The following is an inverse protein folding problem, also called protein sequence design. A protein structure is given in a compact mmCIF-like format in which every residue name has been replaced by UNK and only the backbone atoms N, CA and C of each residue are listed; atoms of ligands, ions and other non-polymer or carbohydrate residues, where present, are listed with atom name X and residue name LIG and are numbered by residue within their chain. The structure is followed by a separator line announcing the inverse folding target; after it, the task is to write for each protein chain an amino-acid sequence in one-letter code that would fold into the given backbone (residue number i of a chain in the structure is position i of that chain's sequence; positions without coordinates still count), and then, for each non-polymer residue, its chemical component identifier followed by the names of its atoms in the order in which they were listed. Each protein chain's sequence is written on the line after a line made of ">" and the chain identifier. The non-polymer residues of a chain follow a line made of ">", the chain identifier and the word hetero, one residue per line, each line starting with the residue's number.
data_IF_502316908967
#
_entry.id   IF_502316908967
#
_cell.length_a   1.000
_cell.length_b   1.000
_cell.length_c   1.000
_cell.angle_alpha   90.00
_cell.angle_beta   90.00
_cell.angle_gamma   90.00
#
_symmetry.space_group_name_H-M   'P 1'
#
loop_
_entity.id
_entity.type
_entity.pdbx_description
1 polymer ?
#
# COMPACT_ATOMS: atom_id res chain seq x y z
N UNK A 1 11.30 9.14 -0.14
CA UNK A 1 10.33 9.57 0.22
C UNK A 1 10.34 11.20 -0.48
N UNK A 2 10.89 11.50 -1.13
CA UNK A 2 10.53 13.13 -1.50
C UNK A 2 10.31 12.96 -2.63
N UNK A 3 10.05 11.68 -3.70
CA UNK A 3 9.57 11.46 -4.61
C UNK A 3 7.77 11.53 -4.73
N UNK A 4 6.67 11.46 -3.90
CA UNK A 4 5.72 11.35 -3.64
C UNK A 4 4.41 12.35 -3.43
N UNK A 5 4.99 12.69 -2.07
CA UNK A 5 5.03 14.07 -1.55
C UNK A 5 4.52 15.32 -1.85
N UNK A 6 3.34 15.46 -1.83
CA UNK A 6 2.40 16.46 -3.01
C UNK A 6 2.63 16.97 -4.20
N UNK A 7 2.38 15.37 -4.82
CA UNK A 7 2.42 14.91 -5.93
C UNK A 7 0.67 15.40 -5.60
N UNK A 8 -0.20 15.25 -7.47
CA UNK A 8 -1.38 15.22 -7.98
C UNK A 8 -1.59 13.69 -7.72
N UNK A 9 -2.48 12.70 -7.38
CA UNK A 9 -2.52 11.16 -7.61
C UNK A 9 -2.52 11.12 -9.10
N UNK A 10 -2.98 12.26 -10.22
CA UNK A 10 -3.38 11.76 -11.52
C UNK A 10 -1.72 12.13 -12.06
N UNK A 11 -0.75 12.72 -11.56
CA UNK A 11 0.87 12.24 -11.94
C UNK A 11 1.60 11.07 -11.13
N UNK A 12 0.68 10.27 -10.76
CA UNK A 12 1.43 9.21 -10.47
C UNK A 12 1.25 8.25 -11.30
N UNK A 13 2.54 7.32 -11.42
CA UNK A 13 2.13 5.99 -12.37
C UNK A 13 1.26 5.51 -12.32
N UNK A 14 -0.01 4.46 -12.76
CA UNK A 14 -1.25 3.93 -12.75
C UNK A 14 -0.95 2.56 -11.44
N UNK A 15 0.10 2.54 -11.46
CA UNK A 15 0.05 1.19 -10.35
C UNK A 15 0.16 1.81 -8.50
N UNK A 16 1.00 3.70 -8.53
CA UNK A 16 1.08 4.35 -7.64
C UNK A 16 -0.55 4.47 -7.60
N UNK A 17 -1.05 5.29 -8.15
CA UNK A 17 -2.48 6.09 -7.74
C UNK A 17 -3.40 4.61 -7.85
N UNK A 18 -3.28 3.47 -8.33
CA UNK A 18 -4.35 2.28 -7.75
C UNK A 18 -4.23 2.14 -6.29
N UNK A 19 -2.83 2.60 -5.88
CA UNK A 19 -2.44 1.95 -4.32
C UNK A 19 -2.81 3.11 -3.90
N UNK A 20 -2.83 3.81 -3.78
CA UNK A 20 -3.41 5.55 -3.10
C UNK A 20 -4.98 5.20 -2.67
N UNK A 21 -5.50 5.03 -3.89
CA UNK A 21 -7.04 4.14 -4.41
C UNK A 21 -7.44 3.32 -3.01
N UNK A 22 -6.43 2.13 -2.87
CA UNK A 22 -6.75 0.77 -2.21
C UNK A 22 -6.56 1.14 -1.08
N UNK A 23 -5.20 2.17 -0.39
CA UNK A 23 -5.04 2.72 0.86
C UNK A 23 -6.37 3.21 1.57
N UNK A 24 -6.73 4.30 0.65
CA UNK A 24 -7.66 5.51 1.53
C UNK A 24 -9.05 4.58 1.73
N UNK A 25 -9.51 3.63 0.44
CA UNK A 25 -10.62 3.13 0.86
C UNK A 25 -10.60 1.81 1.87
N UNK A 26 -9.39 0.99 2.23
CA UNK A 26 -9.09 0.55 3.20
C UNK A 26 -9.35 0.49 4.34
N UNK A 27 -8.38 2.28 4.64
CA UNK A 27 -8.65 2.52 5.68
C UNK A 27 -10.17 3.55 6.20
N UNK A 28 -11.03 3.98 5.19
CA UNK A 28 -12.25 3.79 5.33
C UNK A 28 -13.20 2.64 5.92
N UNK A 29 -12.91 1.92 5.16
CA UNK A 29 -13.54 0.53 5.74
C UNK A 29 -13.14 0.20 6.68
N UNK A 30 -12.21 0.30 7.17
CA UNK A 30 -11.84 -0.30 8.78
C UNK A 30 -12.08 0.74 9.70
N UNK A 31 -12.40 1.85 9.46
CA UNK A 31 -12.84 2.70 10.25
C UNK A 31 -14.19 2.89 10.22
N UNK A 32 -14.81 2.50 9.45
CA UNK A 32 -16.55 2.18 9.42
C UNK A 32 -17.01 0.83 9.84
N UNK A 33 -15.67 0.02 10.75
CA UNK A 33 -16.48 -1.05 11.06
C UNK A 33 -16.38 -2.27 9.61
N UNK A 34 -16.69 -2.09 8.34
CA UNK A 34 -16.70 -2.86 7.09
C UNK A 34 -15.33 -3.89 7.20
N UNK A 35 -15.77 -4.83 6.16
CA UNK A 35 -14.54 -5.67 6.12
C UNK A 35 -13.98 -5.02 4.99
N UNK A 36 -12.17 -4.55 4.83
CA UNK A 36 -11.89 -3.93 4.16
C UNK A 36 -11.72 -5.08 3.17
N UNK A 37 -11.06 -6.55 3.28
CA UNK A 37 -11.19 -6.96 2.33
C UNK A 37 -12.70 -7.35 0.89
N UNK A 38 -13.56 -6.89 1.56
CA UNK A 38 -15.27 -6.63 0.80
C UNK A 38 -14.94 -5.36 0.01
N UNK A 39 -14.53 -4.42 0.57
CA UNK A 39 -14.83 -3.16 -0.07
C UNK A 39 -13.58 -3.62 -1.55
N UNK A 40 -12.25 -3.48 -1.00
CA UNK A 40 -11.16 -3.24 -1.89
C UNK A 40 -11.49 -4.81 -3.27
N UNK A 41 -12.19 -6.06 -3.13
CA UNK A 41 -11.84 -7.21 -3.88
C UNK A 41 -12.63 -6.36 -5.28
N UNK A 42 -14.33 -5.36 -5.54
CA UNK A 42 -13.82 -5.18 -7.09
C UNK A 42 -12.97 -4.63 -7.39
N UNK A 43 -12.47 -3.60 -6.99
CA UNK A 43 -11.20 -2.75 -7.41
C UNK A 43 -9.84 -3.47 -7.80
N UNK A 44 -9.52 -4.69 -7.08
CA UNK A 44 -8.50 -5.44 -7.38
C UNK A 44 -8.66 -6.37 -8.75
N UNK A 45 -10.14 -6.87 -8.39
CA UNK A 45 -10.39 -7.88 -9.86
C UNK A 45 -10.63 -6.96 -10.74
N UNK A 46 -11.09 -5.42 -11.12
CA UNK A 46 -11.27 -4.89 -12.41
C UNK A 46 -9.35 -4.72 -12.73
N UNK A 47 -8.57 -4.33 -11.53
CA UNK A 47 -7.39 -4.30 -12.08
C UNK A 47 -6.86 -5.35 -12.48
N UNK A 48 -7.18 -6.54 -12.19
CA UNK A 48 -6.37 -8.05 -12.53
C UNK A 48 -5.34 -8.43 -11.44
N UNK A 49 -5.78 -7.49 -10.18
CA UNK A 49 -4.20 -8.07 -9.47
C UNK A 49 -5.09 -8.66 -8.11
N UNK A 50 -6.58 -9.31 -7.79
CA UNK A 50 -7.21 -10.09 -7.11
C UNK A 50 -6.51 -10.79 -6.32
N UNK A 51 -5.21 -11.62 -6.63
CA UNK A 51 -3.89 -12.36 -5.89
C UNK A 51 -3.58 -11.70 -4.87
N UNK A 52 -3.25 -10.28 -4.93
CA UNK A 52 -2.58 -9.17 -4.22
C UNK A 52 -3.35 -8.66 -3.25
N UNK A 53 -4.87 -9.22 -2.98
CA UNK A 53 -6.00 -8.47 -2.15
C UNK A 53 -5.31 -9.45 -0.34
N UNK A 54 -5.30 -10.85 -0.22
CA UNK A 54 -4.60 -10.57 0.79
C UNK A 54 -3.68 -10.02 1.29
N UNK A 55 -2.54 -10.24 0.76
CA UNK A 55 -1.15 -9.73 0.95
C UNK A 55 -1.54 -8.05 1.42
N UNK A 56 -1.89 -7.31 0.53
CA UNK A 56 -2.13 -6.12 0.69
C UNK A 56 -2.97 -5.75 2.13
N UNK A 57 -4.22 -6.95 2.33
CA UNK A 57 -4.69 -6.14 3.53
C UNK A 57 -3.90 -6.91 4.52
N UNK A 58 -2.99 -7.75 4.66
CA UNK A 58 -2.15 -8.43 5.51
C UNK A 58 -1.59 -7.36 6.07
N UNK A 59 -0.47 -6.33 5.29
CA UNK A 59 0.25 -5.35 5.23
C UNK A 59 -0.79 -3.80 6.17
N UNK A 60 -1.89 -3.74 5.61
CA UNK A 60 -2.24 -2.59 6.13
C UNK A 60 -2.75 -2.84 7.35
N UNK A 61 -3.54 -4.17 7.96
CA UNK A 61 -3.58 -4.47 9.07
C UNK A 61 -2.64 -4.98 9.78
N UNK A 62 -1.41 -4.70 9.87
CA UNK A 62 -0.17 -4.92 10.25
C UNK A 62 0.04 -3.59 10.84
N UNK A 63 0.22 -2.57 9.84
CA UNK A 63 0.07 -1.11 9.85
C UNK A 63 -1.03 -0.82 11.22
N UNK A 64 -2.02 -0.88 10.85
CA UNK A 64 -3.23 -0.61 11.77
C UNK A 64 -2.73 -1.32 13.14
N UNK A 65 -2.38 -2.22 13.53
CA UNK A 65 -1.82 -2.53 15.08
C UNK A 65 -0.54 -2.20 15.20
N UNK A 66 -0.11 -2.01 14.34
CA UNK A 66 1.69 -1.87 15.18
C UNK A 66 2.44 -1.06 14.58
N UNK A 67 1.88 0.40 13.84
CA UNK A 67 2.60 1.36 12.97
C UNK A 67 3.27 2.00 14.28
N UNK A 68 4.57 2.51 13.85
CA UNK A 68 5.42 3.29 15.01
C UNK A 68 4.74 4.62 15.51
N UNK A 69 3.60 5.07 14.41
CA UNK A 69 2.71 6.63 15.05
C UNK A 69 1.56 6.38 13.98
N UNK A 70 0.56 7.37 14.33
CA UNK A 70 -0.97 7.71 13.77
C UNK A 70 -0.25 7.57 12.51
N UNK A 71 -0.67 7.02 11.68
CA UNK A 71 -0.82 7.00 9.92
C UNK A 71 -2.29 7.73 9.69
N UNK A 72 -2.10 9.04 9.02
CA UNK A 72 -2.85 9.35 8.68
C UNK A 72 -3.36 9.69 7.09
N UNK A 73 -4.38 8.99 6.75
CA UNK A 73 -4.73 8.85 5.48
C UNK A 73 -5.54 10.10 4.78
N UNK A 74 -5.80 10.07 3.57
CA UNK A 74 -6.63 10.62 2.85
C UNK A 74 -7.89 10.22 2.64
N UNK A 75 -9.15 11.43 2.69
CA UNK A 75 -10.43 10.22 2.12
C UNK A 75 -9.86 10.24 0.90
N UNK A 76 -10.75 9.16 0.29
CA UNK A 76 -11.04 8.68 -1.01
C UNK A 76 -11.70 9.94 -1.84
N UNK A 77 -11.15 10.45 -3.24
CA UNK A 77 -11.18 11.83 -3.86
C UNK A 77 -10.12 12.82 -3.24
N UNK A 78 -9.40 12.73 -2.06
CA UNK A 78 -8.64 13.94 -1.73
C UNK A 78 -7.30 14.30 -3.11
N UNK A 79 -7.07 15.53 -2.70
CA UNK A 79 -6.34 15.68 -4.23
C UNK A 79 -5.22 15.42 -3.80
N UNK A 80 -4.45 15.77 -2.36
CA UNK A 80 -2.94 15.49 -2.20
C UNK A 80 -2.48 14.14 -1.35
N UNK A 81 -0.87 14.24 -1.91
CA UNK A 81 -0.63 12.25 -1.42
C UNK A 81 -0.47 13.25 -0.17
N UNK A 82 -1.19 12.66 1.19
CA UNK A 82 -0.21 12.69 2.56
C UNK A 82 1.25 12.11 2.54
N UNK A 83 1.76 12.57 3.31
CA UNK A 83 3.26 12.57 3.98
C UNK A 83 3.37 10.81 4.36
N UNK A 84 1.81 9.80 5.07
CA UNK A 84 2.18 8.41 5.59
C UNK A 84 1.91 7.80 4.10
N UNK A 85 0.98 8.36 3.30
CA UNK A 85 0.48 7.44 1.79
C UNK A 85 1.80 7.63 1.01
N UNK A 86 2.58 9.01 1.17
CA UNK A 86 3.80 8.97 -0.05
C UNK A 86 5.34 7.47 0.81
N UNK A 87 5.44 7.89 2.21
CA UNK A 87 5.64 6.57 2.73
C UNK A 87 5.70 5.35 1.92
N UNK A 88 4.25 4.75 2.06
CA UNK A 88 4.09 3.77 2.09
C UNK A 88 4.10 3.46 0.52
N UNK A 89 3.93 4.67 -0.21
CA UNK A 89 3.89 4.51 -2.27
C UNK A 89 5.75 4.08 -2.09
N UNK A 90 6.37 4.72 -1.45
CA UNK A 90 7.85 4.90 -1.21
C UNK A 90 8.34 3.05 -1.09
N UNK A 91 7.69 2.87 -0.28
CA UNK A 91 7.68 0.77 0.49
C UNK A 91 7.17 0.44 -1.19
N UNK A 92 5.95 0.56 -1.11
CA UNK A 92 5.76 -0.37 -3.02
C UNK A 92 6.38 0.17 -4.11
N UNK A 93 7.30 1.27 -4.23
CA UNK A 93 7.80 1.16 -5.37
C UNK A 93 9.14 0.74 -5.37
N UNK A 94 9.80 0.77 -4.20
CA UNK A 94 11.08 -0.09 -3.67
C UNK A 94 10.88 -1.62 -4.17
N UNK A 95 9.72 -2.28 -3.73
CA UNK A 95 9.29 -3.52 -3.67
C UNK A 95 9.06 -3.88 -5.51
N UNK A 96 8.54 -2.90 -6.23
CA UNK A 96 8.78 -3.21 -7.78
C UNK A 96 9.48 -2.74 -8.31
N UNK A 97 10.63 -2.02 -7.84
CA UNK A 97 11.76 -2.17 -8.39
C UNK A 97 13.06 -2.98 -7.89
N UNK A 98 12.77 -3.85 -6.91
CA UNK A 98 13.33 -5.12 -6.68
C UNK A 98 14.23 -5.00 -5.33
N UNK A 99 14.41 -3.93 -5.18
CA UNK A 99 15.27 -3.52 -3.99
C UNK A 99 14.86 -3.51 -2.57
N UNK A 100 14.86 -5.27 -2.43
CA UNK A 100 14.63 -5.65 -1.19
C UNK A 100 15.90 -4.95 0.27
N UNK A 101 16.80 -4.57 0.04
CA UNK A 101 17.19 -3.62 1.33
C UNK A 101 16.22 -2.06 1.51
N UNK A 102 16.12 -1.62 0.32
CA UNK A 102 15.09 -0.04 0.80
C UNK A 102 13.70 -0.68 0.96
N UNK A 103 13.20 -2.12 0.24
CA UNK A 103 11.97 -2.71 1.19
C UNK A 103 12.38 -2.82 2.94
N UNK A 104 12.98 -3.16 3.40
CA UNK A 104 12.98 -3.52 4.52
C UNK A 104 13.22 -2.27 5.45
N UNK A 105 14.41 -1.26 4.58
CA UNK A 105 14.60 -0.12 5.50
C UNK A 105 13.47 0.64 5.84
N UNK A 106 12.35 1.02 4.68
CA UNK A 106 11.41 1.98 4.66
C UNK A 106 10.42 0.78 5.82
N UNK A 107 10.09 -0.19 5.70
CA UNK A 107 9.14 -1.21 6.34
C UNK A 107 9.57 -0.91 7.67
N UNK A 108 10.91 -0.81 8.22
CA UNK A 108 11.40 -0.64 9.52
C UNK A 108 11.31 0.99 10.02
N UNK A 109 10.66 1.71 9.41
CA UNK A 109 10.41 3.07 9.74
C UNK A 109 8.79 3.48 10.11
N UNK A 110 8.24 2.16 9.70
CA UNK A 110 6.61 2.29 9.64
C UNK A 110 5.94 1.57 10.91
N UNK A 111 6.76 0.97 11.31
CA UNK A 111 6.60 -0.18 12.80
C UNK A 111 7.13 -0.02 13.91
N UNK A 112 6.39 0.05 14.67
CA UNK A 112 7.16 0.43 15.91
C UNK A 112 8.12 -0.18 16.64
N UNK A 113 9.13 0.55 17.35
CA UNK A 113 10.62 -0.49 17.38
C UNK A 113 10.25 -1.51 18.64
N UNK A 114 9.33 -1.24 19.47
CA UNK A 114 8.87 -2.37 20.40
C UNK A 114 8.10 -3.38 19.75
N UNK A 115 7.59 -3.52 18.46
CA UNK A 115 7.34 -4.48 17.55
C UNK A 115 7.96 -5.94 17.03
N UNK A 116 7.79 -6.61 17.33
CA UNK A 116 8.94 -7.86 17.16
C UNK A 116 9.80 -7.69 15.95
N UNK A 117 10.75 -8.12 15.12
CA UNK A 117 11.37 -7.50 14.14
C UNK A 117 10.72 -8.83 13.22
N UNK A 118 9.79 -9.95 13.47
CA UNK A 118 9.00 -10.48 12.73
C UNK A 118 8.18 -9.94 11.95
N UNK A 119 7.76 -8.66 12.58
CA UNK A 119 6.63 -8.23 11.63
C UNK A 119 6.98 -7.14 10.87
N UNK A 120 8.51 -6.44 10.83
CA UNK A 120 9.40 -5.81 9.65
C UNK A 120 9.45 -6.93 8.71
N UNK A 121 9.84 -8.09 9.27
CA UNK A 121 10.15 -8.74 7.74
C UNK A 121 8.68 -9.31 7.07
N UNK A 122 7.22 -9.52 7.84
CA UNK A 122 6.10 -9.57 7.27
C UNK A 122 5.84 -8.69 6.60
N UNK A 123 5.71 -8.00 6.56
CA UNK A 123 5.64 -6.29 6.11
C UNK A 123 6.53 -5.86 4.84
N UNK A 124 7.28 -6.14 4.91
CA UNK A 124 8.63 -6.33 3.45
C UNK A 124 8.24 -7.35 2.64
N UNK A 125 8.07 -8.98 2.98
CA UNK A 125 7.16 -9.63 2.12
C UNK A 125 5.82 -9.54 1.91
N UNK A 126 5.29 -9.04 2.65
CA UNK A 126 3.73 -8.74 1.77
C UNK A 126 3.97 -7.58 0.92
N UNK A 127 4.54 -6.40 0.88
CA UNK A 127 5.35 -5.79 0.21
C UNK A 127 5.33 -6.27 -1.47
N UNK A 128 6.26 -6.95 -1.02
CA UNK A 128 7.48 -7.43 -2.60
C UNK A 128 6.25 -8.73 -3.24
N UNK A 129 5.61 -9.65 -2.29
CA UNK A 129 4.19 -10.09 -2.83
C UNK A 129 3.47 -9.44 -3.77
N UNK A 130 2.81 -8.00 -3.16
CA UNK A 130 2.03 -7.30 -3.71
C UNK A 130 2.45 -6.58 -5.03
N UNK A 131 3.77 -6.28 -4.96
CA UNK A 131 4.67 -5.66 -6.06
C UNK A 131 4.88 -7.01 -7.49
N UNK A 132 5.24 -8.34 -6.97
CA UNK A 132 5.03 -9.17 -8.09
C UNK A 132 4.00 -9.63 -8.60
N UNK A 133 2.74 -8.91 -7.75
CA UNK A 133 1.35 -9.52 -8.45
C UNK A 133 1.08 -8.37 -9.52
N UNK A 134 1.76 -7.31 -9.05
CA UNK A 134 1.60 -6.20 -10.29
C UNK A 134 2.15 -6.56 -11.29
N UNK A 135 3.69 -6.83 -11.41
CA UNK A 135 4.28 -6.79 -12.17
C UNK A 135 3.88 -8.12 -13.63
N UNK A 136 3.19 -9.06 -13.00
CA UNK A 136 2.65 -9.99 -13.48
C UNK A 136 1.41 -10.05 -13.72
N UNK A 137 1.15 -9.50 -13.64
CA UNK A 137 -0.43 -8.45 -14.14
C UNK A 137 -0.40 -8.23 -15.47
N UNK A 138 -0.91 -8.75 -16.92
CA UNK A 138 -1.35 -8.33 -17.39
C UNK A 138 -1.66 -6.50 -17.47
N UNK A 139 -0.57 -5.49 -17.69
CA UNK A 139 -1.40 -4.08 -18.53
C UNK A 139 -2.26 -4.81 -19.69
N UNK A 140 -4.19 -4.91 -18.94
CA UNK A 140 -4.80 -5.13 -20.09
C UNK A 140 -5.53 -3.82 -20.35
N UNK A 141 -4.60 -4.23 -22.09
CA UNK A 141 -4.55 -3.22 -23.23
C UNK A 141 -6.07 -2.53 -23.41
N UNK A 142 -6.75 -1.23 -22.61
CA UNK A 142 -7.73 -1.11 -23.13
C UNK A 142 -8.38 -0.63 -24.29
N UNK A 143 -8.91 -1.63 -24.94
CA UNK A 143 -10.11 -0.67 -26.15
C UNK A 143 -11.07 0.12 -25.57
#
# INVERSE_FOLDING_TARGET
>A
MYRFVDRLPSNLDEHHHFLIGAMRQWTNAARAGRCPCAALAPGFAWRGVAPALPDFTALMALLDGHAARWLRFGMPGAEHVTADEAVLLALFAAALDGDALAVRRIAATLVADITPPAAIRRMATAAEWVALRFVQAPLVQRD
#
